data_IF_014251889589
#
_entry.id   IF_014251889589
#
_cell.length_a   1.000
_cell.length_b   1.000
_cell.length_c   1.000
_cell.angle_alpha   90.00
_cell.angle_beta   90.00
_cell.angle_gamma   90.00
#
_symmetry.space_group_name_H-M   'P 1'
#
loop_
_entity.id
_entity.type
_entity.pdbx_description
1 polymer ?
#
# COMPACT_ATOMS: atom_id res chain seq x y z
N UNK A 1 -11.40 11.61 -25.33
CA UNK A 1 -10.20 12.09 -24.71
C UNK A 1 -10.03 13.04 -23.20
N UNK A 2 -10.47 12.46 -22.19
CA UNK A 2 -10.28 13.01 -21.49
C UNK A 2 -9.10 13.56 -20.39
N UNK A 3 -9.02 15.25 -20.66
CA UNK A 3 -8.09 15.94 -20.39
C UNK A 3 -7.95 15.72 -18.84
N UNK A 4 -7.48 14.99 -17.69
CA UNK A 4 -6.43 15.08 -16.74
C UNK A 4 -7.01 16.16 -15.66
N UNK A 5 -8.12 16.52 -15.57
CA UNK A 5 -8.95 17.44 -14.70
C UNK A 5 -8.53 16.82 -13.07
N UNK A 6 -7.80 17.13 -12.31
CA UNK A 6 -7.57 16.55 -10.59
C UNK A 6 -8.91 16.38 -10.11
N UNK A 7 -9.60 15.10 -9.98
CA UNK A 7 -10.27 14.79 -9.21
C UNK A 7 -10.59 15.75 -8.11
N UNK A 8 -11.52 16.28 -7.85
CA UNK A 8 -11.37 17.04 -6.58
C UNK A 8 -12.11 16.20 -5.28
N UNK A 9 -11.30 16.04 -4.79
CA UNK A 9 -11.88 15.25 -3.42
C UNK A 9 -12.51 15.93 -2.53
N UNK A 10 -12.88 17.01 -2.45
CA UNK A 10 -13.22 17.82 -1.55
C UNK A 10 -14.63 17.25 -1.37
N UNK A 11 -14.91 16.65 -0.08
CA UNK A 11 -15.89 16.48 0.63
C UNK A 11 -16.87 15.74 0.49
N UNK A 12 -17.31 15.77 -0.49
CA UNK A 12 -18.78 15.01 -0.54
C UNK A 12 -18.82 13.76 -1.75
N UNK A 13 -18.12 12.53 -1.73
CA UNK A 13 -18.06 11.68 -3.19
C UNK A 13 -19.37 11.10 -2.81
N UNK A 14 -20.41 11.71 -3.82
CA UNK A 14 -22.11 11.74 -3.57
C UNK A 14 -21.56 10.26 -4.51
N UNK A 15 -20.60 9.83 -5.73
CA UNK A 15 -20.55 9.03 -7.16
C UNK A 15 -20.39 7.96 -6.10
N UNK A 16 -21.24 7.21 -6.57
CA UNK A 16 -20.66 5.63 -6.63
C UNK A 16 -19.73 4.88 -7.30
N UNK A 17 -19.43 5.41 -8.05
CA UNK A 17 -18.30 5.10 -9.28
C UNK A 17 -17.43 6.20 -9.78
N UNK A 18 -16.56 6.15 -9.66
CA UNK A 18 -15.06 7.42 -10.67
C UNK A 18 -14.10 6.16 -11.20
N UNK A 19 -14.53 6.98 -12.65
CA UNK A 19 -12.85 6.52 -13.06
C UNK A 19 -12.55 7.68 -13.81
N UNK A 20 -10.85 7.30 -14.17
CA UNK A 20 -10.03 8.26 -14.88
C UNK A 20 -9.06 7.14 -15.61
N UNK A 21 -9.03 7.69 -17.39
CA UNK A 21 -8.39 6.88 -18.09
C UNK A 21 -7.28 7.32 -18.64
N UNK A 22 -6.21 7.41 -18.95
CA UNK A 22 -5.28 7.87 -19.77
C UNK A 22 -4.89 6.67 -21.05
N UNK A 23 -4.42 6.77 -21.88
CA UNK A 23 -3.64 5.50 -22.83
C UNK A 23 -2.84 4.83 -22.03
N UNK A 24 -2.09 5.19 -20.74
CA UNK A 24 -1.22 4.13 -19.63
C UNK A 24 -1.94 3.71 -18.66
N UNK A 25 -3.26 4.15 -18.03
CA UNK A 25 -3.45 4.00 -16.65
C UNK A 25 -4.95 4.60 -16.91
N UNK A 26 -5.92 3.39 -16.42
CA UNK A 26 -6.98 3.43 -16.04
C UNK A 26 -7.13 2.97 -14.56
N UNK A 27 -7.83 3.99 -13.62
CA UNK A 27 -8.79 4.18 -12.32
C UNK A 27 -9.66 3.81 -12.89
N UNK A 28 -10.56 2.50 -11.84
CA UNK A 28 -11.69 2.84 -11.20
C UNK A 28 -12.10 2.81 -9.65
N UNK A 29 -12.48 3.65 -9.24
CA UNK A 29 -12.70 3.64 -7.83
C UNK A 29 -14.30 3.41 -7.87
N UNK A 30 -15.01 2.24 -6.81
CA UNK A 30 -16.14 2.18 -6.46
C UNK A 30 -16.45 2.14 -5.31
N UNK A 31 -17.54 2.25 -4.73
CA UNK A 31 -18.11 2.99 -3.34
C UNK A 31 -19.35 1.89 -3.24
N UNK A 32 -19.07 0.98 -1.88
CA UNK A 32 -19.78 -0.32 -1.27
C UNK A 32 -20.42 -0.20 -0.11
N UNK A 33 -21.54 -0.75 -0.12
CA UNK A 33 -22.26 -0.57 1.48
C UNK A 33 -22.03 -2.12 1.89
N UNK A 34 -21.34 -2.23 3.11
CA UNK A 34 -22.10 -3.84 3.85
C UNK A 34 -21.30 -3.63 5.23
N UNK A 35 -21.95 -4.49 5.99
CA UNK A 35 -22.13 -4.78 7.26
C UNK A 35 -22.16 -2.93 8.29
N UNK A 36 -22.76 -2.40 7.75
CA UNK A 36 -23.04 -0.86 8.13
C UNK A 36 -21.94 -0.39 7.80
N UNK A 37 -20.90 -0.58 6.96
CA UNK A 37 -19.69 0.39 6.83
C UNK A 37 -19.87 0.64 5.17
N UNK A 38 -19.11 1.69 4.82
CA UNK A 38 -18.83 2.21 3.24
C UNK A 38 -17.33 2.20 3.27
N UNK A 39 -16.93 1.23 2.11
CA UNK A 39 -15.83 1.18 1.76
C UNK A 39 -16.02 1.26 0.25
N UNK A 40 -14.12 1.63 0.12
CA UNK A 40 -13.96 1.73 -1.83
C UNK A 40 -13.15 0.94 -2.20
N UNK A 41 -13.26 0.57 -3.46
CA UNK A 41 -12.48 -0.42 -4.15
C UNK A 41 -11.25 0.14 -5.44
N UNK A 42 -10.03 0.58 -5.60
CA UNK A 42 -9.61 0.98 -6.63
C UNK A 42 -9.52 -0.18 -7.26
N UNK A 43 -9.45 -0.33 -8.55
CA UNK A 43 -9.14 -1.22 -9.82
C UNK A 43 -8.40 0.13 -10.64
N UNK A 44 -6.86 -0.88 -10.70
CA UNK A 44 -5.91 -0.41 -11.25
C UNK A 44 -5.04 -0.72 -12.24
N UNK A 45 -5.18 -0.61 -14.17
CA UNK A 45 -4.48 -1.18 -15.05
C UNK A 45 -3.52 -0.17 -15.10
N UNK A 46 -2.27 -0.51 -15.44
CA UNK A 46 -0.69 0.24 -15.49
C UNK A 46 -0.25 -0.30 -16.94
N UNK A 47 0.46 0.43 -17.59
CA UNK A 47 1.23 -0.13 -18.74
C UNK A 47 2.44 -0.15 -17.96
N UNK A 48 2.99 0.60 -17.24
CA UNK A 48 4.43 0.67 -16.95
C UNK A 48 4.34 0.63 -15.31
N UNK A 49 5.36 -0.44 -14.53
CA UNK A 49 5.16 -1.02 -13.53
C UNK A 49 6.05 0.75 -12.82
N UNK A 50 6.46 1.29 -13.17
CA UNK A 50 6.90 2.96 -12.69
C UNK A 50 5.71 3.99 -12.17
N UNK A 51 4.55 3.46 -12.53
CA UNK A 51 3.39 4.06 -12.45
C UNK A 51 2.89 3.96 -11.15
N UNK A 52 2.91 2.88 -10.61
CA UNK A 52 3.20 2.38 -8.98
C UNK A 52 4.77 2.73 -8.70
N UNK A 53 4.73 3.60 -7.52
CA UNK A 53 5.58 4.10 -6.50
C UNK A 53 5.43 4.66 -5.04
N UNK A 54 6.56 3.98 -3.96
CA UNK A 54 5.90 4.74 -2.65
C UNK A 54 6.64 6.17 -2.89
N UNK A 55 6.11 6.53 -1.80
CA UNK A 55 6.86 8.22 -1.56
C UNK A 55 6.59 7.98 -0.03
N UNK A 56 8.20 8.71 0.35
CA UNK A 56 8.04 9.09 2.07
C UNK A 56 7.65 10.99 2.22
N UNK A 57 7.16 10.90 3.29
CA UNK A 57 6.82 12.03 3.77
C UNK A 57 7.59 12.99 3.60
N UNK A 58 7.36 13.90 3.01
CA UNK A 58 8.31 15.55 2.30
C UNK A 58 9.07 14.89 1.17
N UNK A 59 9.52 13.53 0.86
CA UNK A 59 10.37 12.61 0.14
C UNK A 59 11.24 12.36 1.63
N UNK A 60 11.46 12.02 2.35
CA UNK A 60 12.65 12.31 3.03
C UNK A 60 11.93 10.72 4.08
N UNK A 61 12.89 9.84 4.46
CA UNK A 61 13.17 8.59 5.61
C UNK A 61 12.94 9.05 6.47
N UNK A 62 11.79 8.70 7.59
CA UNK A 62 11.94 8.98 8.67
C UNK A 62 11.65 11.00 9.44
N UNK A 63 11.30 11.63 8.16
CA UNK A 63 10.68 13.02 8.36
C UNK A 63 9.60 13.36 8.90
N UNK A 64 9.15 14.39 9.12
CA UNK A 64 7.95 14.73 9.82
C UNK A 64 6.65 13.94 8.54
N UNK A 65 5.21 14.22 9.72
CA UNK A 65 3.97 13.44 9.06
C UNK A 65 3.60 14.78 7.88
N UNK A 66 3.24 13.76 7.13
CA UNK A 66 2.63 14.22 5.58
C UNK A 66 1.65 13.44 5.47
N UNK A 67 0.12 14.34 5.32
CA UNK A 67 -0.94 13.80 5.30
C UNK A 67 -1.34 12.73 3.81
N UNK A 68 -1.87 11.44 3.40
CA UNK A 68 -1.84 11.12 2.20
C UNK A 68 -2.53 12.38 1.13
N UNK A 69 -3.32 13.15 1.17
CA UNK A 69 -3.82 14.02 0.67
C UNK A 69 -2.45 15.23 -0.22
N UNK A 70 -1.82 15.17 0.84
CA UNK A 70 -0.62 16.68 0.57
C UNK A 70 0.00 15.68 -0.63
N UNK A 71 0.86 14.35 0.48
CA UNK A 71 1.83 13.52 -0.59
C UNK A 71 1.31 13.35 -2.10
N UNK A 72 -0.37 12.85 -2.41
CA UNK A 72 -0.88 12.96 -3.27
C UNK A 72 -0.36 14.35 -4.32
N UNK A 73 -0.91 15.12 -3.78
CA UNK A 73 -0.52 16.65 -4.34
C UNK A 73 0.95 17.07 -4.82
N UNK A 74 1.71 16.50 -3.68
CA UNK A 74 2.69 16.59 -4.00
C UNK A 74 3.85 16.29 -5.46
N UNK A 75 3.31 14.70 -5.29
CA UNK A 75 3.86 13.63 -6.09
C UNK A 75 3.06 14.01 -7.36
N UNK A 76 1.89 14.96 -7.27
CA UNK A 76 1.18 14.43 -9.00
C UNK A 76 0.57 13.26 -8.72
N UNK A 77 0.14 12.72 -7.70
CA UNK A 77 -0.37 11.02 -8.04
C UNK A 77 -1.80 11.31 -8.48
N UNK A 78 -2.51 10.52 -8.82
CA UNK A 78 -3.92 10.26 -9.72
C UNK A 78 -4.29 9.95 -8.35
N UNK A 79 -3.75 8.80 -7.43
CA UNK A 79 -4.68 8.15 -6.31
C UNK A 79 -3.39 7.85 -5.41
N UNK A 80 -3.84 7.72 -4.30
CA UNK A 80 -2.27 7.35 -3.09
C UNK A 80 -3.54 6.73 -1.61
N UNK A 81 -2.62 5.97 -1.51
CA UNK A 81 -3.37 5.27 -0.07
C UNK A 81 -2.00 5.17 1.23
N UNK A 82 -2.21 5.37 2.28
CA UNK A 82 -1.23 5.42 3.15
C UNK A 82 -0.69 3.75 3.32
N UNK A 83 0.33 3.15 3.54
CA UNK A 83 1.03 2.19 3.23
C UNK A 83 2.49 1.72 4.59
N UNK A 84 2.21 0.64 4.76
CA UNK A 84 3.66 0.09 5.59
C UNK A 84 2.88 0.87 7.67
N UNK A 85 3.16 -0.25 7.92
CA UNK A 85 3.16 0.40 9.61
C UNK A 85 4.51 0.73 10.14
N UNK A 86 4.31 2.02 10.99
CA UNK A 86 5.31 2.40 11.72
C UNK A 86 5.45 2.69 12.93
N UNK A 87 6.36 3.04 13.96
CA UNK A 87 6.07 3.13 15.28
C UNK A 87 6.93 4.44 15.79
N UNK A 88 7.49 5.00 17.04
CA UNK A 88 8.09 5.94 16.94
C UNK A 88 9.43 5.51 17.87
N UNK A 89 10.24 5.75 17.58
CA UNK A 89 11.63 5.92 18.43
C UNK A 89 12.13 6.91 18.12
N UNK A 90 12.54 7.71 19.90
CA UNK A 90 13.01 8.53 20.09
C UNK A 90 12.72 9.76 19.24
N UNK A 91 10.98 9.59 19.00
CA UNK A 91 10.94 10.85 18.57
C UNK A 91 10.93 10.86 17.14
N UNK A 92 10.98 10.04 16.14
CA UNK A 92 11.27 9.53 15.13
C UNK A 92 10.23 8.57 14.23
N UNK A 93 9.85 8.48 13.20
CA UNK A 93 8.94 7.57 12.45
C UNK A 93 10.05 5.96 12.37
N UNK A 94 10.06 4.81 12.43
CA UNK A 94 10.76 3.94 12.03
C UNK A 94 9.68 3.29 11.70
N UNK A 95 10.23 2.55 10.60
CA UNK A 95 9.53 0.98 10.26
C UNK A 95 10.07 0.03 10.86
N UNK A 96 8.34 -0.66 11.02
CA UNK A 96 8.57 -2.21 12.25
C UNK A 96 8.87 -3.28 11.08
N UNK A 97 9.36 -2.95 9.74
CA UNK A 97 9.62 -4.36 8.86
C UNK A 97 10.62 -3.96 7.64
N UNK A 98 11.36 -4.85 6.70
CA UNK A 98 11.63 -4.40 5.71
C UNK A 98 11.44 -2.62 4.77
N UNK A 99 12.46 -2.12 4.83
CA UNK A 99 11.71 -1.17 3.68
C UNK A 99 12.90 -0.96 2.75
N UNK A 100 12.47 -1.41 1.32
CA UNK A 100 13.27 -0.91 0.03
C UNK A 100 11.85 -0.18 -0.75
N UNK A 101 12.88 1.04 -1.33
CA UNK A 101 12.00 2.39 -2.01
C UNK A 101 13.02 2.31 -3.05
N UNK A 102 12.77 1.78 -4.24
CA UNK A 102 13.64 1.60 -5.78
C UNK A 102 14.67 1.13 -6.01
N UNK A 103 14.66 -0.17 -5.04
CA UNK A 103 15.81 -0.81 -4.65
C UNK A 103 16.90 -0.71 -3.75
N UNK A 104 16.51 0.74 -3.39
CA UNK A 104 17.36 0.99 -2.19
C UNK A 104 16.91 1.13 -0.61
N UNK A 105 17.72 0.10 0.09
CA UNK A 105 17.47 -0.36 1.56
C UNK A 105 17.41 0.84 2.43
N UNK A 106 16.06 0.88 3.05
CA UNK A 106 15.90 2.11 4.12
C UNK A 106 15.97 1.10 5.30
N UNK A 107 15.68 0.24 5.73
CA UNK A 107 15.73 -0.39 6.95
C UNK A 107 15.55 -1.98 6.87
N UNK A 108 16.68 -2.41 7.69
CA UNK A 108 16.78 -3.93 7.75
C UNK A 108 15.84 -4.51 8.57
N UNK A 109 15.39 -4.37 9.38
CA UNK A 109 14.76 -4.76 10.55
C UNK A 109 13.86 -6.23 9.82
N UNK A 110 14.03 -7.68 10.11
CA UNK A 110 13.39 -8.67 9.73
C UNK A 110 12.37 -9.10 10.49
N UNK A 111 11.22 -9.75 10.60
CA UNK A 111 10.73 -10.47 11.60
C UNK A 111 9.51 -9.41 12.23
N UNK A 112 8.42 -8.97 11.57
CA UNK A 112 7.60 -8.36 12.18
C UNK A 112 6.33 -9.25 12.32
N UNK A 113 5.35 -8.98 13.40
CA UNK A 113 4.08 -9.92 12.89
C UNK A 113 3.83 -9.68 12.10
N UNK A 114 3.93 -8.39 10.80
CA UNK A 114 3.44 -8.13 10.08
C UNK A 114 3.69 -8.70 8.72
N UNK A 115 2.73 -9.24 7.50
CA UNK A 115 3.31 -9.94 6.53
C UNK A 115 3.69 -8.69 4.96
N UNK A 116 4.95 -9.17 4.35
CA UNK A 116 5.36 -8.24 3.44
C UNK A 116 4.66 -8.33 2.25
N UNK A 117 4.54 -7.15 1.73
CA UNK A 117 4.34 -7.66 -0.17
C UNK A 117 5.49 -6.65 -0.59
N UNK A 118 6.50 -7.51 -1.42
CA UNK A 118 7.27 -6.88 -2.50
C UNK A 118 6.94 -6.74 -3.72
N UNK A 119 7.19 -5.79 -4.44
CA UNK A 119 6.80 -5.78 -5.74
C UNK A 119 8.50 -5.50 -6.76
N UNK A 120 8.24 -6.38 -7.30
CA UNK A 120 9.83 -6.14 -8.72
C UNK A 120 9.54 -5.30 -9.83
N UNK A 121 10.64 -5.01 -10.10
CA UNK A 121 10.62 -3.78 -11.20
C UNK A 121 9.93 -4.21 -12.44
N UNK A 122 9.41 -5.21 -12.53
CA UNK A 122 8.59 -5.55 -13.69
C UNK A 122 7.27 -5.72 -13.29
N UNK A 123 6.98 -5.24 -12.06
CA UNK A 123 5.42 -5.10 -11.06
C UNK A 123 5.24 -6.41 -10.98
N UNK A 124 5.24 -7.68 -10.66
CA UNK A 124 4.93 -8.71 -9.91
C UNK A 124 5.23 -8.51 -8.38
N UNK A 125 4.21 -9.05 -7.64
CA UNK A 125 4.03 -8.25 -6.62
C UNK A 125 3.80 -10.32 -5.67
N UNK A 126 4.62 -10.35 -4.70
CA UNK A 126 4.49 -11.34 -3.65
C UNK A 126 4.69 -10.82 -2.64
N UNK A 127 4.42 -12.46 -1.59
CA UNK A 127 4.70 -12.09 -0.11
C UNK A 127 5.87 -12.64 -0.05
N UNK A 128 7.02 -12.16 0.58
CA UNK A 128 8.37 -12.67 0.66
C UNK A 128 8.62 -14.14 1.92
N UNK A 129 9.35 -14.43 1.88
CA UNK A 129 9.34 -15.33 3.19
C UNK A 129 9.68 -14.67 4.26
N UNK A 130 9.94 -14.76 5.83
CA UNK A 130 10.04 -14.38 6.78
C UNK A 130 11.37 -14.43 7.06
N UNK A 131 11.91 -15.23 6.89
CA UNK A 131 13.45 -15.39 7.04
C UNK A 131 14.47 -14.69 5.77
N UNK A 132 13.91 -13.92 4.62
CA UNK A 132 14.72 -13.04 3.77
C UNK A 132 14.97 -12.01 4.24
N UNK A 133 16.47 -11.08 4.22
CA UNK A 133 17.01 -10.31 4.37
C UNK A 133 16.26 -9.19 3.56
N UNK A 134 16.76 -7.88 3.89
CA UNK A 134 16.07 -6.50 2.77
C UNK A 134 17.29 -6.84 1.47
N UNK A 135 18.74 -7.77 2.05
CA UNK A 135 19.52 -7.71 1.19
C UNK A 135 19.23 -8.65 -0.16
N UNK A 136 18.87 -9.72 0.20
CA UNK A 136 18.17 -10.90 -0.54
C UNK A 136 17.06 -10.16 -1.23
N UNK A 137 16.12 -9.73 -0.84
CA UNK A 137 15.23 -9.39 -1.71
C UNK A 137 15.57 -8.20 -2.98
N UNK A 138 16.56 -7.76 -2.64
CA UNK A 138 17.15 -6.39 -3.33
C UNK A 138 17.92 -7.58 -4.84
N UNK A 139 18.51 -8.46 -4.13
CA UNK A 139 18.96 -9.40 -5.22
C UNK A 139 17.71 -9.95 -5.91
N UNK A 140 16.80 -10.36 -5.84
CA UNK A 140 15.57 -10.80 -6.05
C UNK A 140 15.37 -9.83 -7.37
N UNK A 141 15.44 -8.14 -7.18
CA UNK A 141 14.97 -7.26 -7.82
C UNK A 141 13.58 -7.01 -7.21
N UNK A 142 13.63 -6.79 -5.56
CA UNK A 142 12.13 -5.82 -5.26
C UNK A 142 13.02 -4.45 -5.41
N UNK A 143 12.22 -4.21 -6.25
CA UNK A 143 11.85 -2.69 -6.02
C UNK A 143 10.96 -1.71 -5.07
N UNK A 144 10.49 -1.77 -4.74
CA UNK A 144 9.83 -1.61 -3.39
C UNK A 144 9.05 -2.36 -2.92
N UNK A 145 9.05 -2.20 -1.47
CA UNK A 145 8.82 -3.27 -0.03
C UNK A 145 7.43 -2.56 0.64
N UNK A 146 6.25 -3.09 1.01
CA UNK A 146 5.47 -2.42 2.00
C UNK A 146 4.89 -4.05 3.38
N UNK A 147 4.78 -3.19 4.18
CA UNK A 147 4.19 -3.95 5.46
C UNK A 147 3.09 -3.87 5.98
N UNK A 148 1.99 -4.65 5.32
CA UNK A 148 0.87 -4.01 6.27
C UNK A 148 0.20 -5.48 5.29
N UNK A 149 -0.33 -6.71 6.48
CA UNK A 149 -0.79 -7.58 6.00
C UNK A 149 -2.64 -8.00 6.94
N UNK A 150 -2.54 -8.74 6.61
CA UNK A 150 -2.15 -10.11 5.98
C UNK A 150 -2.72 -9.99 4.80
N UNK A 151 -2.00 -10.67 3.54
CA UNK A 151 -1.97 -10.65 1.94
C UNK A 151 -3.73 -11.45 1.51
N UNK A 152 -4.37 -10.85 1.28
CA UNK A 152 -5.81 -11.28 0.42
C UNK A 152 -5.55 -12.09 -0.39
N UNK A 153 -5.06 -11.96 -1.23
CA UNK A 153 -5.03 -12.70 -2.82
C UNK A 153 -3.54 -13.20 -2.73
N UNK A 154 -2.87 -14.85 -2.84
CA UNK A 154 -2.16 -14.90 -2.82
C UNK A 154 -1.60 -15.64 -4.28
N UNK A 155 -0.88 -16.24 -4.99
CA UNK A 155 -0.87 -16.53 -6.73
C UNK A 155 -2.05 -16.62 -7.35
N UNK A 156 -2.63 -15.34 -7.21
CA UNK A 156 -4.07 -15.29 -8.17
C UNK A 156 -5.54 -16.47 -7.35
N UNK A 157 -4.55 -16.56 -6.14
CA UNK A 157 -6.26 -17.17 -5.05
C UNK A 157 -6.56 -16.40 -3.92
N UNK A 158 -7.94 -16.39 -3.57
CA UNK A 158 -8.35 -16.34 -2.17
C UNK A 158 -7.17 -16.75 -1.20
N UNK A 159 -6.65 -16.00 -0.04
CA UNK A 159 -6.20 -16.52 0.78
C UNK A 159 -7.43 -16.65 1.95
N UNK A 160 -7.53 -18.43 2.45
CA UNK A 160 -8.44 -18.46 3.78
C UNK A 160 -7.60 -18.05 4.77
N UNK A 161 -7.90 -17.20 6.04
CA UNK A 161 -7.77 -17.23 7.40
C UNK A 161 -8.34 -17.59 8.31
N UNK A 162 -7.73 -18.89 9.19
CA UNK A 162 -8.51 -19.19 10.59
C UNK A 162 -7.94 -17.97 11.38
N UNK A 163 -9.41 -17.17 11.35
CA UNK A 163 -9.26 -16.06 12.26
C UNK A 163 -9.58 -16.18 13.97
N UNK A 164 -9.23 -17.34 14.19
CA UNK A 164 -9.49 -17.62 15.62
C UNK A 164 -7.44 -18.46 16.24
N UNK A 165 -7.02 -18.27 15.25
CA UNK A 165 -5.31 -18.36 15.37
C UNK A 165 -4.91 -17.38 15.36
N UNK A 166 -5.63 -16.12 14.73
CA UNK A 166 -4.76 -14.87 14.19
C UNK A 166 -4.80 -13.84 15.53
N UNK A 167 -5.04 -14.02 16.65
CA UNK A 167 -5.35 -13.11 17.79
C UNK A 167 -4.16 -11.73 17.92
N UNK A 168 -2.68 -12.13 17.30
CA UNK A 168 -1.72 -11.36 16.91
C UNK A 168 -1.63 -10.86 15.93
N UNK A 169 -2.38 -10.60 15.03
CA UNK A 169 -1.98 -10.28 13.79
C UNK A 169 -3.05 -8.74 13.95
N UNK A 170 -1.90 -7.77 14.02
CA UNK A 170 -2.66 -6.16 14.43
C UNK A 170 -3.61 -6.51 12.97
N UNK A 171 -3.76 -6.42 12.08
CA UNK A 171 -4.41 -6.30 11.06
C UNK A 171 -5.90 -6.82 10.93
N UNK A 172 -5.68 -8.37 11.56
CA UNK A 172 -7.24 -8.96 11.93
C UNK A 172 -7.38 -8.52 12.85
N UNK A 173 -7.34 -7.75 13.87
CA UNK A 173 -7.90 -7.02 15.05
C UNK A 173 -9.01 -6.19 14.70
N UNK A 174 -8.76 -5.38 13.82
CA UNK A 174 -9.56 -4.49 13.11
C UNK A 174 -10.58 -5.52 12.46
N UNK A 175 -10.88 -6.87 11.83
CA UNK A 175 -11.74 -7.59 11.29
C UNK A 175 -12.46 -8.10 12.67
N UNK A 176 -12.06 -8.01 13.88
CA UNK A 176 -12.98 -8.92 14.46
C UNK A 176 -13.82 -7.92 15.31
N UNK A 177 -13.73 -6.59 15.02
CA UNK A 177 -14.70 -5.84 15.71
C UNK A 177 -15.82 -4.65 14.89
N UNK A 178 -16.71 -5.82 14.23
CA UNK A 178 -17.59 -4.75 13.33
C UNK A 178 -19.01 -4.71 14.28
N UNK A 179 -18.66 -3.45 14.59
CA UNK A 179 -19.25 -2.37 15.42
C UNK A 179 -20.11 -2.04 14.44
#
# INVERSE_FOLDING_TARGET
>A
MYKGERMNTGSRLTATKIEYRTSTLKVILRKHRAYSTCYWTADIKINNPNQMFSAFSYGTYGGTRETTSHAVKRTKSIIGINASAFSYSDGRPCFDAVKIQKGKIYNRAGGTSYSNCAVLWDGTMFTPEVHLSAEDLVEMGVKDSYNFGPPLIENGKKVTYNMANSANDWSLMFYKDPR
#
